data_IF_598244703703
#
_entry.id   IF_598244703703
#
_cell.length_a   1.000
_cell.length_b   1.000
_cell.length_c   1.000
_cell.angle_alpha   90.00
_cell.angle_beta   90.00
_cell.angle_gamma   90.00
#
_symmetry.space_group_name_H-M   'P 1'
#
loop_
_entity.id
_entity.type
_entity.pdbx_description
1 polymer ?
#
# COMPACT_ATOMS: atom_id res chain seq x y z
N UNK A 1 -18.10 -18.61 -0.59
CA UNK A 1 -19.48 -18.11 -1.70
C UNK A 1 -20.48 -17.61 -0.39
N UNK A 2 -19.59 -16.50 0.13
CA UNK A 2 -20.41 -16.01 1.19
C UNK A 2 -21.59 -14.91 1.43
N UNK A 3 -22.70 -15.53 0.48
CA UNK A 3 -23.80 -14.92 0.25
C UNK A 3 -25.04 -14.83 1.24
N UNK A 4 -24.56 -14.28 2.55
CA UNK A 4 -25.66 -14.80 3.63
C UNK A 4 -26.11 -13.25 4.26
N UNK A 5 -25.50 -12.27 3.62
CA UNK A 5 -26.01 -10.48 4.00
C UNK A 5 -27.34 -10.76 2.86
N UNK A 6 -28.46 -9.78 3.21
CA UNK A 6 -29.29 -9.47 2.65
C UNK A 6 -29.77 -8.36 2.98
N UNK A 7 -29.79 -7.33 2.04
CA UNK A 7 -31.00 -6.10 2.05
C UNK A 7 -32.23 -6.07 1.85
N UNK A 8 -32.86 -6.61 2.76
CA UNK A 8 -34.00 -6.59 3.00
C UNK A 8 -35.13 -4.88 2.59
N UNK A 9 -34.42 -3.93 2.91
CA UNK A 9 -35.60 -2.60 2.17
C UNK A 9 -35.33 -2.48 0.62
N UNK A 10 -34.21 -2.65 0.24
CA UNK A 10 -33.78 -2.88 -1.13
C UNK A 10 -34.29 -3.78 -2.23
N UNK A 11 -34.75 -5.09 -1.11
CA UNK A 11 -35.10 -6.36 -1.74
C UNK A 11 -33.46 -6.85 -2.63
N UNK A 12 -32.27 -6.75 -2.11
CA UNK A 12 -31.33 -6.91 -2.72
C UNK A 12 -30.77 -8.23 -1.88
N UNK A 13 -30.06 -9.34 -2.83
CA UNK A 13 -29.13 -10.64 -2.33
C UNK A 13 -27.86 -10.16 -2.19
N UNK A 14 -27.20 -10.82 -1.51
CA UNK A 14 -25.76 -10.76 -1.98
C UNK A 14 -24.84 -9.45 -1.80
N UNK A 15 -25.49 -8.82 -0.60
CA UNK A 15 -24.26 -7.42 -0.31
C UNK A 15 -23.44 -7.51 0.36
N UNK A 16 -22.86 -8.44 0.33
CA UNK A 16 -21.42 -8.98 0.95
C UNK A 16 -20.31 -9.79 -0.17
N UNK A 17 -21.41 -10.06 -1.17
CA UNK A 17 -20.28 -10.65 -2.53
C UNK A 17 -18.71 -10.18 -2.49
N UNK A 18 -18.07 -11.15 -2.64
CA UNK A 18 -17.10 -11.33 -3.73
C UNK A 18 -16.76 -10.28 -4.86
N UNK A 19 -16.17 -9.58 -5.33
CA UNK A 19 -15.82 -9.99 -6.99
C UNK A 19 -14.91 -9.35 -7.25
N UNK A 20 -13.60 -10.16 -7.15
CA UNK A 20 -12.60 -9.92 -7.18
C UNK A 20 -11.45 -10.86 -8.34
N UNK A 21 -10.70 -9.68 -8.94
CA UNK A 21 -10.02 -10.43 -9.93
C UNK A 21 -8.64 -10.15 -10.08
N UNK A 22 -7.69 -10.61 -9.77
CA UNK A 22 -6.33 -10.80 -10.18
C UNK A 22 -5.83 -11.45 -10.96
N UNK A 23 -4.81 -11.13 -11.72
CA UNK A 23 -3.98 -11.49 -13.04
C UNK A 23 -2.44 -10.78 -13.05
N UNK A 24 -1.96 -11.97 -12.78
CA UNK A 24 -0.25 -11.64 -12.95
C UNK A 24 0.33 -12.49 -13.75
N UNK A 25 1.38 -11.70 -14.55
CA UNK A 25 2.16 -12.37 -15.60
C UNK A 25 3.55 -12.14 -15.13
N UNK A 26 4.47 -13.17 -15.17
CA UNK A 26 5.65 -13.01 -15.14
C UNK A 26 6.47 -13.73 -16.51
N UNK A 27 7.75 -13.11 -16.52
CA UNK A 27 8.62 -13.78 -17.70
C UNK A 27 10.11 -13.34 -16.27
N UNK A 28 10.54 -15.02 -16.64
CA UNK A 28 12.24 -15.08 -16.62
C UNK A 28 12.87 -15.34 -17.86
N UNK A 29 13.85 -14.29 -17.94
CA UNK A 29 14.66 -14.33 -19.39
C UNK A 29 15.77 -14.35 -18.82
N UNK A 30 16.84 -15.20 -19.87
CA UNK A 30 18.39 -15.99 -19.61
C UNK A 30 18.79 -14.91 -20.47
N UNK A 31 19.07 -13.53 -21.08
CA UNK A 31 19.54 -12.75 -22.33
C UNK A 31 20.90 -13.88 -22.57
N UNK A 32 21.70 -14.11 -21.45
CA UNK A 32 22.82 -14.91 -21.71
C UNK A 32 23.31 -15.79 -20.63
N UNK A 33 23.97 -16.26 -20.46
CA UNK A 33 24.89 -17.28 -19.28
C UNK A 33 25.35 -15.91 -18.11
N UNK A 34 25.72 -14.95 -17.95
CA UNK A 34 25.72 -14.10 -17.21
C UNK A 34 24.53 -13.01 -17.24
N UNK A 35 23.63 -12.81 -17.74
CA UNK A 35 22.59 -12.15 -17.57
C UNK A 35 21.01 -12.68 -17.47
N UNK A 36 20.42 -11.95 -16.61
CA UNK A 36 19.06 -12.59 -16.33
C UNK A 36 18.12 -11.05 -16.19
N UNK A 37 16.75 -11.19 -17.13
CA UNK A 37 16.07 -10.52 -16.23
C UNK A 37 14.65 -11.04 -16.16
N UNK A 38 13.95 -10.57 -15.10
CA UNK A 38 12.89 -11.10 -14.61
C UNK A 38 11.41 -9.74 -14.15
N UNK A 39 10.93 -9.89 -15.12
CA UNK A 39 9.48 -8.89 -15.42
C UNK A 39 8.26 -9.61 -14.71
N UNK A 40 7.51 -8.53 -14.28
CA UNK A 40 6.33 -8.93 -13.17
C UNK A 40 5.37 -7.86 -13.85
N UNK A 41 4.39 -8.12 -14.33
CA UNK A 41 3.05 -7.45 -14.43
C UNK A 41 2.00 -8.20 -13.37
N UNK A 42 1.05 -7.19 -13.02
CA UNK A 42 0.03 -7.44 -11.85
C UNK A 42 -1.01 -6.44 -12.21
N UNK A 43 -2.00 -6.96 -12.12
CA UNK A 43 -3.31 -6.20 -11.60
C UNK A 43 -4.78 -6.86 -10.66
N UNK A 44 -4.76 -5.98 -10.02
CA UNK A 44 -5.88 -6.25 -9.08
C UNK A 44 -7.09 -5.46 -9.41
N UNK A 45 -7.88 -5.78 -9.00
CA UNK A 45 -9.44 -5.30 -9.32
C UNK A 45 -10.72 -6.03 -8.32
N UNK A 46 -10.56 -5.48 -7.87
CA UNK A 46 -11.59 -5.75 -6.61
C UNK A 46 -12.98 -4.88 -6.70
N UNK A 47 -14.53 -4.94 -6.93
CA UNK A 47 -15.56 -4.47 -6.84
C UNK A 47 -16.73 -4.80 -5.50
N UNK A 48 -15.87 -5.31 -4.80
CA UNK A 48 -17.51 -5.19 -3.56
C UNK A 48 -18.21 -4.54 -2.67
N UNK A 49 -19.39 -5.24 -3.12
CA UNK A 49 -20.64 -4.34 -2.04
C UNK A 49 -20.06 -3.83 -0.71
N UNK A 50 -20.33 -2.97 -0.07
CA UNK A 50 -20.06 -2.32 1.63
C UNK A 50 -20.84 -2.20 2.36
N UNK A 51 -22.40 -3.38 1.72
CA UNK A 51 -23.84 -2.99 2.85
C UNK A 51 -23.72 -4.21 3.64
N UNK A 52 -22.61 -3.81 4.79
CA UNK A 52 -22.62 -5.52 5.58
C UNK A 52 -22.99 -4.51 7.13
N UNK A 53 -22.71 -3.65 7.63
CA UNK A 53 -23.85 -3.01 8.68
C UNK A 53 -25.28 -2.70 9.03
N UNK A 54 -25.23 -3.14 10.42
CA UNK A 54 -26.79 -4.19 10.53
C UNK A 54 -27.46 -2.97 11.64
N UNK A 55 -28.44 -2.94 11.96
CA UNK A 55 -28.82 -1.67 13.37
C UNK A 55 -29.23 -3.30 14.34
N UNK A 56 -29.76 -3.87 14.28
CA UNK A 56 -29.78 -5.27 15.39
C UNK A 56 -29.06 -6.32 15.46
N UNK A 57 -27.56 -5.96 14.84
CA UNK A 57 -26.60 -7.10 14.25
C UNK A 57 -27.32 -8.62 13.87
N UNK A 58 -28.13 -8.36 13.07
CA UNK A 58 -28.56 -9.89 11.98
C UNK A 58 -28.17 -9.76 11.02
N UNK A 59 -27.87 -10.50 9.65
CA UNK A 59 -27.56 -10.86 9.05
C UNK A 59 -28.25 -10.10 7.61
N UNK A 60 -29.38 -9.31 7.81
CA UNK A 60 -30.01 -8.44 7.40
C UNK A 60 -29.69 -6.74 7.27
N UNK A 61 -29.72 -6.14 6.46
CA UNK A 61 -29.41 -4.67 6.23
C UNK A 61 -30.31 -4.09 5.59
N UNK A 62 -30.73 -2.94 6.21
CA UNK A 62 -31.49 -1.62 5.80
C UNK A 62 -31.34 -0.56 5.34
N UNK A 63 -30.16 -0.57 4.41
CA UNK A 63 -29.51 0.34 3.93
C UNK A 63 -30.30 1.12 2.83
N UNK A 64 -30.72 1.94 3.19
CA UNK A 64 -31.05 2.78 1.20
C UNK A 64 -29.83 3.05 0.40
N UNK A 65 -28.39 3.43 0.91
CA UNK A 65 -27.57 4.00 -0.05
C UNK A 65 -26.64 2.84 -0.05
N UNK A 66 -26.48 2.06 -0.60
CA UNK A 66 -25.50 0.97 -0.05
C UNK A 66 -24.19 1.45 -0.45
N UNK A 67 -23.03 1.16 0.12
CA UNK A 67 -21.47 1.68 -0.36
C UNK A 67 -20.89 0.83 -1.10
N UNK A 68 -19.92 0.51 -1.01
CA UNK A 68 -18.89 -0.19 -2.09
C UNK A 68 -17.70 0.11 -1.53
N UNK A 69 -16.87 -1.13 -1.55
CA UNK A 69 -15.21 -1.11 -1.54
C UNK A 69 -14.66 -1.82 -2.60
N UNK A 70 -13.93 -0.39 -3.57
CA UNK A 70 -13.33 -1.09 -5.00
C UNK A 70 -11.99 -0.75 -4.77
N UNK A 71 -11.10 -1.50 -5.46
CA UNK A 71 -9.83 -1.42 -5.71
C UNK A 71 -9.59 -1.77 -6.85
N UNK A 72 -9.04 -0.75 -7.95
CA UNK A 72 -7.75 -0.82 -9.03
C UNK A 72 -6.42 -1.09 -8.86
N UNK A 73 -5.53 -2.12 -8.84
CA UNK A 73 -4.10 -1.84 -8.88
C UNK A 73 -3.20 -2.54 -9.69
N UNK A 74 -2.83 -1.94 -10.31
CA UNK A 74 -1.53 -1.82 -11.25
C UNK A 74 -0.01 -1.69 -10.86
N UNK A 75 0.53 -3.07 -11.31
CA UNK A 75 1.87 -3.12 -10.61
C UNK A 75 2.76 -3.10 -11.52
N UNK A 76 4.08 -2.93 -11.90
CA UNK A 76 5.10 -3.03 -12.46
C UNK A 76 6.25 -3.81 -12.13
N UNK A 77 7.10 -4.48 -12.15
CA UNK A 77 8.14 -4.81 -11.62
C UNK A 77 9.21 -5.76 -12.33
N UNK A 78 10.81 -4.76 -12.50
CA UNK A 78 12.02 -5.41 -13.61
C UNK A 78 13.03 -5.49 -12.41
N UNK A 79 13.90 -6.82 -12.65
CA UNK A 79 14.69 -7.15 -12.07
C UNK A 79 15.50 -7.67 -13.11
N UNK A 80 16.71 -6.82 -13.38
CA UNK A 80 17.90 -7.26 -13.82
C UNK A 80 19.50 -7.64 -13.28
N UNK A 81 19.97 -8.71 -13.44
CA UNK A 81 20.78 -9.27 -12.85
C UNK A 81 21.93 -9.64 -14.08
N UNK A 82 23.03 -9.11 -13.62
CA UNK A 82 24.36 -9.59 -14.64
C UNK A 82 25.43 -9.96 -13.53
N UNK A 83 26.61 -10.63 -14.02
CA UNK A 83 27.41 -11.41 -13.39
C UNK A 83 28.47 -10.87 -14.46
N UNK A 84 29.45 -9.99 -13.62
CA UNK A 84 30.14 -9.21 -14.38
C UNK A 84 32.32 -9.73 -13.56
N UNK A 85 33.13 -9.85 -14.20
CA UNK A 85 34.40 -10.24 -13.95
C UNK A 85 34.55 -10.41 -12.74
N UNK A 86 34.47 -8.79 -11.97
CA UNK A 86 34.97 -8.62 -10.65
C UNK A 86 34.00 -8.59 -9.83
N UNK A 87 32.50 -8.54 -10.19
CA UNK A 87 31.43 -8.10 -9.07
C UNK A 87 30.01 -8.36 -9.99
N UNK A 88 28.98 -8.97 -9.72
CA UNK A 88 27.95 -8.68 -9.68
C UNK A 88 27.28 -7.58 -10.06
N UNK A 89 26.60 -7.10 -10.83
CA UNK A 89 25.27 -6.11 -10.99
C UNK A 89 23.83 -6.40 -10.87
N UNK A 90 23.17 -5.29 -10.07
CA UNK A 90 21.83 -5.59 -9.98
C UNK A 90 20.82 -4.62 -10.12
N UNK A 91 19.81 -4.59 -11.04
CA UNK A 91 18.87 -3.48 -10.87
C UNK A 91 17.13 -4.15 -10.69
N UNK A 92 17.01 -2.87 -9.24
CA UNK A 92 15.48 -3.69 -9.00
C UNK A 92 14.85 -2.18 -9.23
N UNK A 93 13.55 -2.36 -10.20
CA UNK A 93 12.89 -1.44 -10.81
C UNK A 93 11.14 -1.58 -10.34
N UNK A 94 10.43 -0.35 -9.83
CA UNK A 94 9.10 -1.09 -9.26
C UNK A 94 8.26 0.22 -9.31
N UNK A 95 6.92 -0.11 -9.97
CA UNK A 95 5.96 1.08 -10.17
C UNK A 95 4.69 0.58 -9.61
N UNK A 96 3.83 1.09 -8.75
CA UNK A 96 2.51 0.84 -8.71
C UNK A 96 1.62 1.71 -8.34
N UNK A 97 0.40 1.73 -9.11
CA UNK A 97 -0.31 2.61 -9.02
C UNK A 97 -1.93 1.96 -8.78
N UNK A 98 -2.68 2.35 -7.65
CA UNK A 98 -3.33 1.79 -6.65
C UNK A 98 -4.92 3.11 -6.75
N UNK A 99 -6.23 2.82 -7.19
CA UNK A 99 -7.19 3.80 -6.92
C UNK A 99 -8.06 2.83 -6.00
N UNK A 100 -8.28 3.56 -4.97
CA UNK A 100 -9.91 2.96 -4.21
C UNK A 100 -10.82 3.86 -3.73
N UNK A 101 -12.11 3.28 -3.90
CA UNK A 101 -12.58 3.84 -3.72
C UNK A 101 -13.75 3.02 -2.47
N UNK A 102 -13.88 3.62 -1.26
CA UNK A 102 -14.91 3.19 -0.17
C UNK A 102 -15.84 4.12 0.15
N UNK A 103 -17.21 3.34 0.06
CA UNK A 103 -18.11 4.15 0.70
C UNK A 103 -19.26 3.12 1.43
N UNK A 104 -20.06 3.88 2.16
CA UNK A 104 -20.92 3.41 2.89
C UNK A 104 -22.13 4.06 3.79
N UNK A 105 -23.07 3.51 3.81
CA UNK A 105 -24.41 4.00 4.57
C UNK A 105 -23.73 4.42 6.04
N UNK A 106 -23.68 6.04 6.60
CA UNK A 106 -23.36 5.78 7.25
C UNK A 106 -24.63 6.21 9.00
N UNK A 107 -25.66 5.73 8.34
CA UNK A 107 -26.92 5.74 9.13
C UNK A 107 -27.52 4.53 9.22
N UNK A 108 -26.63 3.01 8.58
CA UNK A 108 -26.63 2.14 8.10
C UNK A 108 -28.79 1.38 8.05
N UNK A 109 -29.57 2.44 7.63
CA UNK A 109 -30.81 2.28 7.87
C UNK A 109 -31.40 2.89 7.02
N UNK A 110 -32.53 3.46 7.23
CA UNK A 110 -33.25 4.05 5.88
C UNK A 110 -34.59 4.95 6.53
N UNK A 111 -35.44 5.55 5.83
CA UNK A 111 -35.89 6.84 6.33
C UNK A 111 -37.45 6.14 7.45
N UNK A 112 -37.69 4.70 7.05
CA UNK A 112 -38.57 3.84 7.97
C UNK A 112 -37.98 3.45 8.94
N UNK A 113 -36.68 3.37 9.06
CA UNK A 113 -35.52 2.70 10.39
C UNK A 113 -35.81 3.88 11.61
N UNK A 114 -35.81 5.41 10.96
CA UNK A 114 -35.60 6.25 11.65
C UNK A 114 -36.87 7.09 12.62
N UNK A 115 -38.00 6.74 11.62
CA UNK A 115 -39.18 7.01 11.79
C UNK A 115 -39.26 7.29 13.20
N UNK A 116 -40.04 8.38 13.97
CA UNK A 116 -40.17 10.30 13.32
C UNK A 116 -39.08 11.08 12.85
N UNK A 117 -38.00 10.22 12.99
CA UNK A 117 -37.22 11.11 12.55
C UNK A 117 -36.51 11.46 11.29
N UNK A 118 -35.48 12.38 10.84
CA UNK A 118 -34.94 12.45 9.48
C UNK A 118 -33.62 12.37 10.20
N UNK A 119 -33.08 10.80 9.40
CA UNK A 119 -31.73 10.78 9.93
C UNK A 119 -30.61 9.74 8.97
N UNK A 120 -30.11 10.34 7.77
CA UNK A 120 -29.80 9.80 6.71
C UNK A 120 -28.72 10.53 6.18
N UNK A 121 -27.67 9.35 6.23
CA UNK A 121 -26.03 10.00 6.40
C UNK A 121 -25.48 9.07 5.64
N UNK A 122 -24.15 9.39 4.45
CA UNK A 122 -23.51 8.93 3.53
C UNK A 122 -22.19 9.81 3.63
N UNK A 123 -21.02 8.37 3.58
CA UNK A 123 -19.81 8.24 3.61
C UNK A 123 -19.12 8.08 2.61
N UNK A 124 -18.38 9.29 1.28
CA UNK A 124 -17.44 8.25 0.41
C UNK A 124 -15.73 9.19 0.63
N UNK A 125 -15.08 8.13 0.48
CA UNK A 125 -13.69 8.02 0.35
C UNK A 125 -12.99 7.82 -0.75
N UNK A 126 -12.16 8.51 -1.75
CA UNK A 126 -11.65 8.50 -3.04
C UNK A 126 -10.17 8.23 -2.70
N UNK A 127 -9.48 7.34 -3.01
CA UNK A 127 -7.68 7.38 -2.88
C UNK A 127 -6.95 7.17 -3.93
N UNK A 128 -6.03 8.16 -4.41
CA UNK A 128 -5.07 7.37 -5.34
C UNK A 128 -3.43 7.13 -4.63
N UNK A 129 -2.98 6.17 -5.16
CA UNK A 129 -1.41 6.06 -4.18
C UNK A 129 -0.99 5.62 -5.68
N UNK A 130 -0.19 6.18 -6.14
CA UNK A 130 1.32 6.01 -6.69
C UNK A 130 2.77 5.71 -5.80
N UNK A 131 3.31 4.27 -6.26
CA UNK A 131 4.48 3.68 -5.56
C UNK A 131 5.86 3.84 -6.65
N UNK A 132 6.86 4.31 -6.76
CA UNK A 132 7.84 3.91 -7.80
C UNK A 132 9.05 3.64 -6.73
N UNK A 133 10.04 2.71 -7.14
CA UNK A 133 11.33 2.71 -6.03
C UNK A 133 11.85 2.13 -7.81
N UNK A 134 13.45 2.74 -7.59
CA UNK A 134 14.58 2.35 -8.52
C UNK A 134 16.25 1.66 -7.12
N UNK A 135 16.72 0.50 -7.25
CA UNK A 135 17.26 0.13 -6.71
C UNK A 135 18.29 -0.61 -7.32
N UNK A 136 19.92 0.36 -7.25
CA UNK A 136 21.26 -0.45 -7.76
C UNK A 136 21.60 -0.87 -6.54
N UNK A 137 22.32 -2.12 -6.76
CA UNK A 137 23.25 -2.94 -6.19
C UNK A 137 24.68 -3.55 -7.13
N UNK A 138 25.81 -3.56 -6.29
CA UNK A 138 27.05 -4.10 -6.79
C UNK A 138 26.62 -5.34 -5.50
N UNK A 139 27.46 -6.36 -5.59
CA UNK A 139 27.60 -7.10 -4.87
C UNK A 139 28.93 -8.28 -5.66
N UNK A 140 29.81 -8.76 -4.44
CA UNK A 140 30.87 -9.54 -4.61
C UNK A 140 30.47 -10.70 -5.77
N UNK A 141 31.53 -11.23 -6.28
CA UNK A 141 31.43 -12.68 -6.58
C UNK A 141 31.79 -13.88 -5.69
N UNK A 142 30.51 -14.68 -5.65
CA UNK A 142 30.39 -15.36 -4.69
C UNK A 142 32.02 -16.32 -4.59
N UNK A 143 33.07 -16.41 -5.25
CA UNK A 143 34.34 -17.14 -4.75
C UNK A 143 35.53 -16.13 -4.21
N UNK A 144 34.76 -15.05 -4.35
CA UNK A 144 36.10 -13.72 -3.83
C UNK A 144 36.14 -14.02 -2.58
N UNK A 145 38.25 -13.79 -2.44
CA UNK A 145 38.75 -14.08 -1.20
C UNK A 145 39.81 -12.93 -1.10
N UNK A 146 39.68 -12.46 0.05
CA UNK A 146 41.10 -11.53 0.71
C UNK A 146 41.86 -12.46 2.11
N UNK A 147 42.58 -12.71 1.59
CA UNK A 147 43.98 -13.25 2.73
C UNK A 147 43.91 -14.81 2.59
N UNK A 148 43.36 -15.40 2.12
CA UNK A 148 42.52 -16.51 1.79
C UNK A 148 41.42 -17.23 2.72
N UNK A 149 40.63 -16.10 2.97
CA UNK A 149 39.33 -15.92 3.52
C UNK A 149 38.15 -15.20 2.53
N UNK A 150 36.91 -16.41 2.49
CA UNK A 150 35.87 -15.87 2.34
C UNK A 150 35.65 -14.26 2.56
N UNK A 151 35.64 -13.41 1.90
CA UNK A 151 34.52 -12.63 1.92
C UNK A 151 33.53 -12.19 0.70
N UNK A 152 32.22 -11.31 1.65
CA UNK A 152 31.30 -11.04 0.55
C UNK A 152 31.10 -10.16 0.68
N UNK A 153 30.28 -8.85 -0.49
CA UNK A 153 29.85 -7.66 -0.18
C UNK A 153 28.55 -7.21 -0.73
N UNK A 154 28.01 -6.45 -0.36
CA UNK A 154 27.21 -5.63 -1.62
C UNK A 154 27.49 -3.93 -0.80
N UNK A 155 27.11 -3.37 -2.13
CA UNK A 155 26.92 -1.66 -1.97
C UNK A 155 26.05 -1.72 -2.86
N UNK A 156 24.92 -0.75 -1.86
CA UNK A 156 23.84 -0.41 -2.92
C UNK A 156 23.34 1.11 -2.93
N UNK A 157 22.49 1.95 -3.85
CA UNK A 157 21.96 3.42 -3.89
C UNK A 157 20.57 2.49 -3.87
N UNK A 158 19.53 3.19 -3.53
CA UNK A 158 18.37 3.05 -3.70
C UNK A 158 17.44 3.97 -3.63
N UNK A 159 16.65 4.62 -4.45
CA UNK A 159 15.62 5.91 -3.97
C UNK A 159 13.60 5.02 -4.17
N UNK A 160 12.90 5.91 -3.56
CA UNK A 160 11.47 5.29 -3.16
C UNK A 160 10.62 7.02 -3.25
N UNK A 161 9.56 6.72 -3.91
CA UNK A 161 8.92 7.56 -3.66
C UNK A 161 7.13 7.04 -3.17
N UNK A 162 6.48 7.49 -2.68
CA UNK A 162 5.16 7.12 -2.60
C UNK A 162 4.33 8.73 -2.88
N UNK A 163 3.28 8.29 -3.65
CA UNK A 163 2.51 9.77 -3.57
C UNK A 163 1.01 9.14 -3.44
N UNK A 164 -0.01 9.88 -2.62
CA UNK A 164 -1.16 9.79 -2.16
C UNK A 164 -2.10 10.75 -2.29
N UNK A 165 -3.23 11.12 -2.75
CA UNK A 165 -4.42 11.74 -2.71
C UNK A 165 -5.40 11.55 -2.24
N UNK A 166 -5.97 12.40 -1.04
CA UNK A 166 -7.41 11.44 -0.73
C UNK A 166 -8.18 12.10 -0.75
N UNK A 167 -9.45 12.16 -1.02
CA UNK A 167 -10.50 13.21 -1.09
C UNK A 167 -11.56 12.42 -0.64
N UNK A 168 -12.27 12.95 0.84
CA UNK A 168 -13.56 12.25 1.64
C UNK A 168 -14.87 13.16 1.65
N UNK A 169 -15.67 12.84 1.27
CA UNK A 169 -17.16 13.49 1.46
C UNK A 169 -18.05 12.44 2.13
N UNK A 170 -18.55 13.40 2.99
CA UNK A 170 -19.81 13.67 3.98
C UNK A 170 -20.70 14.07 3.29
N UNK A 171 -22.37 13.08 3.42
CA UNK A 171 -23.26 13.85 3.21
C UNK A 171 -24.62 13.56 4.38
N UNK A 172 -24.96 14.47 5.54
CA UNK A 172 -25.93 13.88 5.84
C UNK A 172 -27.44 14.99 6.23
N UNK A 173 -28.21 14.30 6.30
CA UNK A 173 -30.00 14.80 6.50
C UNK A 173 -30.12 14.85 7.75
N UNK A 174 -30.24 15.53 8.81
CA UNK A 174 -31.00 15.02 10.42
C UNK A 174 -32.12 16.07 10.94
N UNK A 175 -33.12 15.74 11.00
CA UNK A 175 -34.44 16.50 11.75
C UNK A 175 -35.18 15.98 12.93
N UNK A 176 -35.81 16.70 13.66
CA UNK A 176 -36.48 16.30 14.95
C UNK A 176 -37.78 16.90 14.39
N UNK A 177 -38.81 15.61 15.06
CA UNK A 177 -40.28 16.21 14.93
C UNK A 177 -40.46 17.31 15.50
N UNK A 178 -39.86 17.52 16.58
CA UNK A 178 -40.29 18.57 17.50
C UNK A 178 -39.31 20.16 16.88
N UNK A 179 -38.63 20.01 15.78
CA UNK A 179 -37.89 21.47 15.46
C UNK A 179 -38.56 21.57 14.51
N UNK A 180 -39.49 22.96 14.40
CA UNK A 180 -39.86 23.39 13.35
C UNK A 180 -38.99 24.04 12.33
N UNK A 181 -37.98 24.06 12.59
CA UNK A 181 -36.62 24.57 11.29
C UNK A 181 -36.15 24.09 10.99
N UNK A 182 -36.31 22.70 11.19
CA UNK A 182 -35.38 21.18 10.39
C UNK A 182 -36.49 20.60 9.45
N UNK A 183 -35.61 19.58 8.57
CA UNK A 183 -34.22 18.48 8.58
C UNK A 183 -33.41 20.09 7.80
N UNK A 184 -32.63 19.61 8.94
CA UNK A 184 -30.81 20.46 7.99
C UNK A 184 -30.03 19.48 7.39
N UNK A 185 -29.70 19.67 6.57
CA UNK A 185 -28.48 19.54 5.21
C UNK A 185 -27.25 19.59 5.95
N UNK A 186 -26.48 18.86 5.90
CA UNK A 186 -24.89 19.03 6.10
C UNK A 186 -24.14 18.19 4.83
N UNK A 187 -23.28 18.74 3.81
CA UNK A 187 -22.18 18.38 3.13
C UNK A 187 -21.19 18.75 4.18
N UNK A 188 -19.74 18.11 3.88
CA UNK A 188 -18.57 18.08 4.04
C UNK A 188 -17.71 17.44 3.02
N UNK A 189 -16.67 18.29 2.46
CA UNK A 189 -15.61 18.13 1.82
C UNK A 189 -14.06 17.71 2.13
N UNK A 190 -13.77 16.92 2.25
CA UNK A 190 -12.19 17.38 2.92
C UNK A 190 -11.19 16.46 1.54
N UNK A 191 -9.91 16.94 1.19
CA UNK A 191 -8.83 16.41 0.23
C UNK A 191 -7.18 16.87 1.23
N UNK A 192 -6.97 15.97 0.74
CA UNK A 192 -5.15 15.89 1.38
C UNK A 192 -4.29 15.21 0.37
N UNK A 193 -2.89 15.43 0.39
CA UNK A 193 -2.32 14.90 -0.77
C UNK A 193 -0.97 14.60 0.36
N UNK A 194 -0.37 13.54 0.17
CA UNK A 194 0.87 13.26 1.01
C UNK A 194 2.08 12.76 -0.25
N UNK A 195 3.24 13.03 0.07
CA UNK A 195 4.14 12.57 -0.66
C UNK A 195 5.50 12.49 0.21
N UNK A 196 6.00 11.63 -0.03
CA UNK A 196 7.41 11.19 0.33
C UNK A 196 8.43 10.61 -0.40
N UNK A 197 9.69 10.51 -0.28
CA UNK A 197 10.32 10.21 -1.00
C UNK A 197 11.93 9.74 0.34
N UNK A 198 12.55 8.87 -0.68
CA UNK A 198 13.67 8.13 -0.07
C UNK A 198 14.56 8.27 -0.74
N UNK A 199 16.08 8.62 0.06
CA UNK A 199 17.44 8.18 -0.89
C UNK A 199 17.99 7.21 -0.12
N UNK A 200 18.57 6.09 0.14
CA UNK A 200 19.53 5.81 0.46
C UNK A 200 20.65 4.94 -0.11
N UNK A 201 21.71 4.63 0.75
CA UNK A 201 22.99 4.20 0.11
C UNK A 201 23.46 3.21 1.26
N UNK A 202 23.78 1.91 1.22
CA UNK A 202 24.01 0.94 2.06
C UNK A 202 25.01 0.33 1.52
N UNK A 203 25.73 -0.74 2.59
CA UNK A 203 26.56 -1.48 2.27
C UNK A 203 26.98 -2.38 3.32
N UNK A 204 27.44 -3.70 3.20
CA UNK A 204 27.31 -4.92 3.80
C UNK A 204 28.80 -5.76 3.78
N UNK A 205 29.37 -6.10 4.84
CA UNK A 205 30.48 -6.65 4.38
C UNK A 205 30.41 -8.17 5.64
N UNK A 206 30.68 -9.40 5.04
CA UNK A 206 30.68 -10.82 5.93
C UNK A 206 32.37 -11.35 5.12
N UNK A 207 32.78 -11.25 6.47
CA UNK A 207 34.14 -12.04 6.22
C UNK A 207 34.53 -13.06 7.05
N UNK A 208 35.22 -14.44 6.74
CA UNK A 208 35.19 -15.29 7.43
C UNK A 208 36.61 -15.55 8.21
N UNK A 209 36.33 -15.14 9.21
CA UNK A 209 37.56 -15.48 10.44
C UNK A 209 38.20 -16.39 10.11
N UNK A 210 37.50 -17.23 10.42
CA UNK A 210 37.89 -19.05 10.39
C UNK A 210 37.05 -19.86 9.78
N UNK A 211 36.93 -20.94 9.27
CA UNK A 211 35.90 -21.63 9.08
C UNK A 211 34.84 -22.04 9.95
N UNK A 212 34.48 -21.66 10.93
CA UNK A 212 33.54 -21.70 11.32
C UNK A 212 33.13 -20.21 12.06
N UNK A 213 33.62 -19.11 11.59
CA UNK A 213 33.48 -17.98 12.63
C UNK A 213 33.47 -17.08 11.26
N UNK A 214 32.14 -16.09 11.16
CA UNK A 214 32.31 -15.11 10.45
C UNK A 214 31.95 -14.18 10.99
N UNK A 215 32.76 -12.64 10.67
CA UNK A 215 32.26 -11.44 11.25
C UNK A 215 31.15 -10.71 9.91
N UNK A 216 30.17 -10.07 10.46
CA UNK A 216 29.51 -9.64 9.88
C UNK A 216 29.42 -7.89 10.29
N UNK A 217 29.39 -6.89 9.10
CA UNK A 217 28.76 -5.71 9.04
C UNK A 217 28.12 -5.03 8.25
N UNK A 218 27.69 -4.15 8.87
CA UNK A 218 26.43 -3.44 7.80
C UNK A 218 26.33 -1.82 7.97
N UNK A 219 26.00 -1.00 7.02
CA UNK A 219 26.15 0.31 7.32
C UNK A 219 24.91 0.71 6.16
N UNK A 220 23.98 1.84 6.63
CA UNK A 220 23.16 2.36 5.95
C UNK A 220 22.93 3.91 6.40
N UNK A 221 22.83 4.50 5.24
CA UNK A 221 22.47 6.36 5.48
C UNK A 221 21.23 6.24 4.67
N UNK A 222 20.16 7.14 5.03
CA UNK A 222 18.72 7.52 4.66
C UNK A 222 18.16 8.86 5.15
N UNK A 223 18.36 9.28 3.85
CA UNK A 223 17.58 10.92 3.65
C UNK A 223 16.27 10.45 3.19
N UNK A 224 15.38 11.32 4.02
CA UNK A 224 14.06 11.05 4.25
C UNK A 224 13.37 12.70 4.25
N UNK A 225 12.30 12.74 2.74
CA UNK A 225 11.61 14.14 3.09
C UNK A 225 10.02 13.37 2.86
N UNK A 226 9.24 14.63 3.50
CA UNK A 226 7.68 14.19 3.03
C UNK A 226 7.16 15.29 3.29
N UNK A 227 6.31 15.35 1.95
CA UNK A 227 4.89 16.77 2.67
C UNK A 227 3.59 16.36 2.53
N UNK A 228 3.08 16.81 3.18
CA UNK A 228 1.22 17.10 3.58
C UNK A 228 1.13 18.38 3.35
N UNK A 229 -0.40 18.17 2.68
CA UNK A 229 -1.02 19.52 2.52
C UNK A 229 -2.74 19.01 3.06
N UNK A 230 -3.49 19.81 3.14
CA UNK A 230 -4.88 19.12 3.23
C UNK A 230 -6.01 20.28 3.13
N UNK A 231 -7.27 20.18 3.11
CA UNK A 231 -8.32 21.62 2.78
C UNK A 231 -8.54 22.51 4.05
N UNK A 232 -8.07 21.81 4.81
CA UNK A 232 -7.80 23.20 6.54
C UNK A 232 -6.49 23.49 6.86
N UNK A 233 -5.97 23.78 5.64
CA UNK A 233 -4.55 24.82 5.14
C UNK A 233 -3.28 24.31 6.56
N UNK A 234 -3.75 22.84 6.97
CA UNK A 234 -2.39 22.17 7.82
C UNK A 234 -1.48 21.57 6.53
N UNK A 235 -0.33 22.24 7.07
CA UNK A 235 0.88 21.81 6.20
C UNK A 235 2.07 20.97 6.64
N UNK A 236 2.60 20.35 6.29
CA UNK A 236 3.68 19.46 6.91
C UNK A 236 4.55 19.12 6.25
N UNK A 237 5.91 19.46 6.42
CA UNK A 237 7.39 19.15 5.46
C UNK A 237 8.08 18.49 6.08
N UNK A 238 8.12 17.26 7.34
CA UNK A 238 9.51 17.12 8.13
C UNK A 238 10.27 16.48 6.64
N UNK A 239 12.04 16.13 7.44
CA UNK A 239 12.98 15.77 6.67
C UNK A 239 13.93 15.38 8.02
N UNK A 240 14.65 13.91 7.96
CA UNK A 240 15.41 13.36 8.38
C UNK A 240 16.71 13.15 7.76
N UNK A 241 17.50 12.86 8.16
CA UNK A 241 19.15 11.98 7.46
C UNK A 241 19.20 10.80 8.88
N UNK A 242 18.74 10.09 8.36
CA UNK A 242 18.71 8.22 9.44
C UNK A 242 20.34 7.79 9.00
N UNK A 243 20.83 6.96 10.31
CA UNK A 243 22.08 6.34 10.16
C UNK A 243 21.75 4.91 10.58
N UNK A 244 22.02 3.82 10.25
CA UNK A 244 22.06 2.43 10.39
C UNK A 244 23.74 1.77 10.44
N UNK A 245 24.18 0.90 11.69
CA UNK A 245 24.61 0.27 11.48
C UNK A 245 24.50 -1.03 12.30
N UNK A 246 25.54 -2.68 11.69
CA UNK A 246 25.20 -3.61 12.41
C UNK A 246 26.43 -4.55 12.36
N UNK A 247 26.94 -5.21 13.50
CA UNK A 247 28.09 -5.70 13.78
C UNK A 247 27.64 -7.28 14.26
N UNK A 248 28.09 -8.21 13.85
CA UNK A 248 27.42 -9.90 14.10
C UNK A 248 28.90 -10.01 14.10
N UNK A 249 28.97 -11.45 15.23
CA UNK A 249 29.73 -12.36 14.78
C UNK A 249 29.03 -13.57 15.35
N UNK A 250 29.41 -14.49 14.00
CA UNK A 250 28.42 -15.67 13.62
C UNK A 250 28.85 -16.97 14.24
N UNK A 251 29.04 -17.87 14.86
CA UNK A 251 29.70 -18.88 14.82
C UNK A 251 28.87 -20.02 14.32
N UNK A 252 29.37 -20.94 13.24
CA UNK A 252 29.08 -22.48 12.39
C UNK A 252 29.09 -23.35 13.47
N UNK A 253 28.50 -24.18 14.23
CA UNK A 253 29.10 -25.15 14.38
C UNK A 253 28.57 -26.77 13.26
#
# INVERSE_FOLDING_TARGET
DERFRKNIYLNKSNTSRKDELTSRFKVNWEVSDETSVKLLLSRVNLNDPADIWTLDGSLNTLSDRPGMDSQKTNSFGLNIFSKLDDFNFQSLTSSTNTDVTFSYDADWGNSESWHPYVYDYFSQTIRNRETKSQEFRLLSNENLQAANKKIQWVLGISYSEIKETNFKEDDGNYGDPSDPFGPYFSQSSSSSYYQSENVSQFGSLDYSLTDTLQLSLGLRREDWKANYNDTFEEEFRPSNTMHGGKISLIKNT
#
